data_IF_688429948463
#
_entry.id   IF_688429948463
#
_cell.length_a   1.000
_cell.length_b   1.000
_cell.length_c   1.000
_cell.angle_alpha   90.00
_cell.angle_beta   90.00
_cell.angle_gamma   90.00
#
_symmetry.space_group_name_H-M   'P 1'
#
loop_
_entity.id
_entity.type
_entity.pdbx_description
1 polymer ?
#
# COMPACT_ATOMS: atom_id res chain seq x y z
N UNK A 1 3.65 15.84 -1.67
CA UNK A 1 3.52 14.34 -1.31
C UNK A 1 2.74 13.87 -0.30
N UNK A 2 2.65 12.09 -0.53
CA UNK A 2 1.54 11.76 0.47
C UNK A 2 2.04 10.53 1.15
N UNK A 3 2.15 9.88 2.15
CA UNK A 3 2.47 8.93 3.73
C UNK A 3 0.82 8.20 3.98
N UNK A 4 0.58 7.42 4.09
CA UNK A 4 -0.46 6.56 4.43
C UNK A 4 -0.01 4.92 5.42
N UNK A 5 -0.90 5.18 6.59
CA UNK A 5 -0.88 3.89 7.44
C UNK A 5 -2.14 3.32 8.04
N UNK A 6 -2.77 2.56 8.30
CA UNK A 6 -3.92 2.11 8.88
C UNK A 6 -3.37 0.49 9.48
N UNK A 7 -4.25 0.50 10.54
CA UNK A 7 -3.93 -0.69 11.00
C UNK A 7 -4.79 -1.98 11.36
N UNK A 8 -5.33 -2.06 9.58
CA UNK A 8 -5.90 -3.23 9.01
C UNK A 8 -5.25 -4.48 8.37
N UNK A 9 -3.56 -4.64 8.49
CA UNK A 9 -2.88 -5.43 8.49
C UNK A 9 -1.51 -5.24 9.30
N UNK A 10 -0.85 -6.36 9.58
CA UNK A 10 0.75 -6.15 10.58
C UNK A 10 1.63 -5.05 9.40
N UNK A 11 1.50 -5.31 7.80
CA UNK A 11 2.25 -4.36 6.86
C UNK A 11 1.92 -3.00 7.70
N UNK A 12 0.68 -2.67 8.28
CA UNK A 12 -0.01 -1.12 8.03
C UNK A 12 0.03 -0.75 6.95
N UNK A 13 -0.70 -2.05 6.22
CA UNK A 13 -1.04 -1.36 4.71
C UNK A 13 -2.61 -1.71 4.46
N UNK A 14 -3.40 -0.73 3.43
CA UNK A 14 -4.84 -1.36 2.95
C UNK A 14 -4.63 -2.76 2.91
N UNK A 15 -5.74 -3.50 3.15
CA UNK A 15 -5.80 -5.33 2.87
C UNK A 15 -6.04 -5.47 1.19
N UNK A 16 -7.08 -4.43 0.91
CA UNK A 16 -7.10 -4.56 -0.37
C UNK A 16 -5.97 -4.48 -1.68
N UNK A 17 -5.01 -3.24 -1.45
CA UNK A 17 -4.09 -3.69 -2.00
C UNK A 17 -3.36 -4.41 -1.75
N UNK A 18 -2.61 -5.20 -0.37
CA UNK A 18 -1.66 -6.12 -0.30
C UNK A 18 -2.15 -7.39 -0.96
N UNK A 19 -3.54 -7.64 -0.69
CA UNK A 19 -4.04 -9.07 -1.35
C UNK A 19 -3.76 -8.75 -3.04
N UNK A 20 -3.97 -8.04 -3.56
CA UNK A 20 -3.60 -7.66 -4.87
C UNK A 20 -2.74 -7.96 -5.39
N UNK A 21 -1.09 -6.97 -4.51
CA UNK A 21 0.29 -7.48 -4.76
C UNK A 21 0.20 -9.03 -4.39
N UNK A 22 -0.16 -9.53 -3.54
CA UNK A 22 0.15 -10.81 -3.30
C UNK A 22 -0.48 -11.53 -3.84
N UNK A 23 -1.39 -11.68 -4.97
CA UNK A 23 -1.99 -12.53 -5.84
C UNK A 23 -0.96 -12.64 -6.69
N UNK A 24 -0.45 -11.45 -7.04
CA UNK A 24 0.75 -11.33 -8.32
C UNK A 24 1.68 -11.68 -8.12
N UNK A 25 2.13 -11.71 -7.09
CA UNK A 25 3.62 -11.99 -6.17
C UNK A 25 3.68 -13.69 -6.59
N UNK A 26 2.66 -13.82 -5.93
CA UNK A 26 2.10 -16.22 -5.74
C UNK A 26 2.55 -16.73 -7.32
N UNK A 27 1.34 -15.72 -8.04
CA UNK A 27 1.19 -16.06 -9.78
C UNK A 27 2.96 -16.27 -10.75
N UNK A 28 3.85 -15.36 -10.04
CA UNK A 28 4.77 -14.81 -10.84
C UNK A 28 6.00 -15.82 -9.94
N UNK A 29 5.83 -15.98 -8.85
CA UNK A 29 6.63 -17.68 -7.91
C UNK A 29 6.25 -18.72 -8.43
N UNK A 30 4.99 -19.19 -8.98
CA UNK A 30 4.81 -20.58 -9.54
C UNK A 30 5.12 -20.49 -10.85
N UNK A 31 5.17 -19.52 -11.53
CA UNK A 31 5.57 -18.78 -13.33
C UNK A 31 7.20 -19.38 -13.30
N UNK A 32 7.71 -18.95 -12.60
CA UNK A 32 9.53 -18.73 -12.05
C UNK A 32 9.80 -20.09 -11.97
N UNK A 33 8.91 -20.82 -10.74
CA UNK A 33 9.61 -21.99 -10.17
C UNK A 33 8.80 -23.59 -11.41
N UNK A 34 8.44 -23.42 -12.63
CA UNK A 34 7.69 -23.88 -13.55
C UNK A 34 6.26 -24.72 -12.63
N UNK A 35 5.56 -24.54 -11.46
CA UNK A 35 4.45 -25.08 -11.10
C UNK A 35 3.62 -24.83 -11.79
N UNK A 36 3.39 -23.30 -12.24
CA UNK A 36 2.26 -23.15 -13.52
C UNK A 36 2.93 -23.39 -14.30
N UNK A 37 3.69 -23.74 -15.77
CA UNK A 37 4.43 -23.69 -16.70
C UNK A 37 3.92 -23.42 -17.78
N UNK A 38 2.36 -22.85 -17.86
CA UNK A 38 1.22 -22.51 -18.97
C UNK A 38 1.23 -20.82 -18.55
N UNK A 39 1.46 -20.60 -17.76
CA UNK A 39 1.34 -18.81 -17.27
C UNK A 39 2.49 -18.28 -17.72
N UNK A 40 2.21 -16.75 -18.53
CA UNK A 40 3.19 -15.81 -18.85
C UNK A 40 3.40 -14.77 -18.24
N UNK A 41 4.03 -13.49 -18.49
CA UNK A 41 4.94 -12.77 -17.66
C UNK A 41 3.65 -11.57 -17.30
N UNK A 42 2.90 -11.32 -18.38
CA UNK A 42 1.85 -10.22 -18.46
C UNK A 42 0.63 -10.83 -17.06
N UNK A 43 0.45 -10.30 -16.14
CA UNK A 43 -0.42 -10.66 -15.36
C UNK A 43 -1.73 -9.23 -14.29
N UNK A 44 -2.87 -9.23 -14.21
CA UNK A 44 -3.46 -7.95 -13.31
C UNK A 44 -3.83 -8.47 -12.71
N UNK A 45 -4.20 -8.21 -10.92
CA UNK A 45 -5.19 -8.42 -10.22
C UNK A 45 -5.53 -7.15 -9.63
N UNK A 46 -7.18 -7.39 -8.74
CA UNK A 46 -8.56 -6.72 -8.09
C UNK A 46 -8.77 -7.21 -7.25
N UNK A 47 -9.17 -6.75 -6.15
CA UNK A 47 -9.67 -7.11 -5.29
C UNK A 47 -10.71 -6.38 -4.60
N UNK A 48 -11.41 -6.63 -4.07
CA UNK A 48 -13.10 -5.81 -3.31
C UNK A 48 -13.16 -6.29 -2.25
N UNK A 49 -12.96 -5.50 -1.21
CA UNK A 49 -13.18 -6.02 0.06
C UNK A 49 -14.52 -5.02 0.34
N UNK A 50 -15.27 -6.11 1.35
CA UNK A 50 -16.72 -5.33 2.14
C UNK A 50 -15.91 -4.79 3.72
N UNK A 51 -15.94 -3.53 4.35
CA UNK A 51 -15.55 -2.83 4.88
C UNK A 51 -16.49 -2.41 5.85
N UNK A 52 -16.42 -2.43 7.37
CA UNK A 52 -17.10 -1.57 8.25
C UNK A 52 -16.12 -0.46 8.56
N UNK A 53 -16.47 0.30 8.79
CA UNK A 53 -16.15 1.67 9.81
C UNK A 53 -16.09 1.57 11.23
N UNK A 54 -14.75 2.32 12.01
CA UNK A 54 -15.05 2.39 13.71
C UNK A 54 -13.93 3.81 13.80
N UNK A 55 -14.85 4.56 14.50
CA UNK A 55 -14.57 5.86 14.84
C UNK A 55 -13.77 6.59 13.67
N UNK A 56 -13.62 5.85 11.91
CA UNK A 56 -12.75 6.14 11.31
C UNK A 56 -11.67 5.16 10.73
N UNK A 57 -11.71 4.18 11.54
CA UNK A 57 -10.58 2.95 11.27
C UNK A 57 -11.63 2.18 10.46
N UNK A 58 -10.84 1.94 9.17
CA UNK A 58 -11.39 0.70 8.53
C UNK A 58 -11.11 -0.57 8.96
N UNK A 59 -12.44 -1.15 8.63
CA UNK A 59 -12.59 -2.56 9.32
C UNK A 59 -12.85 -3.94 8.38
N UNK A 60 -11.97 -4.25 7.44
CA UNK A 60 -12.39 -5.58 6.66
C UNK A 60 -13.55 -6.67 7.22
N UNK A 61 -14.49 -6.82 6.24
CA UNK A 61 -15.54 -8.28 6.87
C UNK A 61 -14.82 -9.51 6.35
N UNK A 62 -15.29 -9.00 4.87
CA UNK A 62 -14.95 -10.26 3.99
C UNK A 62 -14.33 -9.65 2.38
N UNK A 63 -13.55 -10.75 1.92
CA UNK A 63 -13.64 -10.59 0.15
C UNK A 63 -15.41 -10.47 -0.22
N UNK A 64 -15.19 -9.66 -1.27
CA UNK A 64 -16.48 -9.40 -2.24
C UNK A 64 -16.24 -9.81 -3.44
N UNK A 65 -15.54 -8.99 -4.04
CA UNK A 65 -14.76 -9.56 -5.54
C UNK A 65 -13.19 -10.30 -5.72
N UNK A 66 -12.99 -11.11 -6.27
CA UNK A 66 -11.76 -10.92 -6.67
C UNK A 66 -11.21 -11.03 -7.99
N UNK A 67 -10.80 -10.35 -9.23
CA UNK A 67 -10.55 -10.29 -10.34
C UNK A 67 -8.69 -10.67 -10.70
N UNK A 68 -8.42 -11.86 -11.57
CA UNK A 68 -7.46 -12.18 -11.79
C UNK A 68 -7.56 -12.49 -12.89
N UNK A 69 -6.64 -11.67 -14.01
CA UNK A 69 -5.78 -11.89 -15.60
C UNK A 69 -4.69 -12.57 -15.59
N UNK A 70 -4.30 -13.64 -16.21
CA UNK A 70 -2.78 -13.90 -16.44
C UNK A 70 -3.09 -14.22 -17.87
N UNK A 71 -1.66 -13.36 -18.64
CA UNK A 71 -0.73 -14.41 -20.33
C UNK A 71 -0.81 -15.37 -19.92
N UNK A 72 -1.38 -16.26 -20.94
CA UNK A 72 -1.65 -18.03 -20.60
C UNK A 72 -0.30 -18.25 -22.17
N UNK A 73 0.00 -19.23 -22.35
CA UNK A 73 -0.09 -20.04 -23.76
C UNK A 73 -1.24 -20.76 -24.38
N UNK A 74 -0.83 -21.47 -25.57
CA UNK A 74 -2.42 -21.52 -25.89
C UNK A 74 -2.94 -22.87 -25.60
N UNK A 75 -2.29 -23.66 -25.35
CA UNK A 75 -2.08 -25.16 -24.89
C UNK A 75 -3.17 -25.36 -23.29
N UNK A 76 -3.08 -24.28 -22.64
CA UNK A 76 -4.10 -24.57 -21.44
C UNK A 76 -5.27 -24.09 -22.13
N UNK A 77 -6.40 -25.19 -21.63
CA UNK A 77 -8.15 -24.43 -21.62
C UNK A 77 -8.45 -23.79 -20.36
N UNK A 78 -9.20 -23.24 -20.71
CA UNK A 78 -9.61 -22.16 -19.72
C UNK A 78 -10.42 -22.77 -18.45
N UNK A 79 -11.16 -24.01 -18.31
CA UNK A 79 -11.32 -24.48 -17.17
C UNK A 79 -10.51 -24.91 -16.27
N UNK A 80 -9.22 -25.65 -16.66
CA UNK A 80 -7.66 -26.16 -16.01
C UNK A 80 -7.40 -24.37 -16.06
N UNK A 81 -7.48 -23.62 -16.06
CA UNK A 81 -6.86 -22.23 -15.95
C UNK A 81 -7.52 -21.61 -14.80
N UNK A 82 -8.58 -21.65 -15.12
CA UNK A 82 -9.20 -20.86 -13.83
C UNK A 82 -8.98 -21.87 -12.82
N UNK A 83 -9.64 -23.42 -12.21
CA UNK A 83 -9.50 -23.90 -11.61
C UNK A 83 -7.80 -24.03 -10.97
N UNK A 84 -6.77 -24.10 -11.69
CA UNK A 84 -5.31 -23.90 -11.26
C UNK A 84 -4.62 -22.53 -10.36
N UNK A 85 -5.52 -21.54 -10.85
CA UNK A 85 -5.47 -20.24 -10.60
C UNK A 85 -6.25 -20.17 -9.36
N UNK A 86 -7.72 -20.55 -9.10
CA UNK A 86 -8.18 -20.76 -7.69
C UNK A 86 -7.51 -21.85 -6.96
N UNK A 87 -6.65 -22.44 -6.76
CA UNK A 87 -6.77 -23.62 -5.94
C UNK A 87 -4.95 -23.41 -5.50
N UNK A 88 -3.88 -22.43 -6.49
CA UNK A 88 -2.89 -22.65 -5.94
C UNK A 88 -2.55 -20.74 -5.94
N UNK A 89 -3.11 -20.14 -6.04
CA UNK A 89 -2.89 -18.90 -6.13
C UNK A 89 -4.28 -17.85 -4.99
N UNK A 90 -5.29 -18.28 -5.70
CA UNK A 90 -6.26 -17.25 -4.93
C UNK A 90 -6.33 -17.99 -3.44
N UNK A 91 -6.80 -19.29 -3.26
CA UNK A 91 -7.08 -20.12 -1.80
C UNK A 91 -5.30 -19.88 -1.18
N UNK A 92 -4.84 -19.94 -1.76
CA UNK A 92 -3.30 -19.93 -1.25
C UNK A 92 -2.69 -18.05 -0.53
N UNK A 93 -2.99 -17.10 -0.65
CA UNK A 93 -3.08 -15.58 -0.61
C UNK A 93 -4.14 -15.21 0.32
N UNK A 94 -5.16 -15.45 -0.14
CA UNK A 94 -6.39 -14.81 0.62
C UNK A 94 -6.83 -16.47 1.75
N UNK A 95 -7.03 -15.51 2.77
CA UNK A 95 -7.05 -16.65 4.16
C UNK A 95 -8.73 -16.94 3.56
N UNK A 96 -9.25 -18.07 4.43
CA UNK A 96 -10.66 -18.50 3.89
C UNK A 96 -11.65 -18.01 5.20
N UNK A 97 -11.61 -17.98 5.96
CA UNK A 97 -12.02 -16.96 7.19
C UNK A 97 -12.54 -15.30 6.33
N UNK A 98 -12.00 -14.83 5.64
CA UNK A 98 -12.25 -13.74 5.02
C UNK A 98 -13.15 -14.04 3.46
N UNK A 99 -13.16 -15.34 3.23
CA UNK A 99 -14.19 -15.53 1.77
C UNK A 99 -15.29 -16.54 2.34
N UNK A 100 -16.28 -16.39 1.61
CA UNK A 100 -17.62 -17.41 1.56
C UNK A 100 -17.98 -17.77 0.10
N UNK A 101 -19.27 -18.02 0.64
CA UNK A 101 -20.11 -18.49 -0.72
C UNK A 101 -19.97 -17.96 -1.44
N UNK A 102 -20.27 -16.20 -1.59
CA UNK A 102 -21.14 -15.04 -1.99
C UNK A 102 -19.70 -14.37 -2.48
N UNK A 103 -18.69 -15.15 -2.23
CA UNK A 103 -17.16 -14.51 -2.84
C UNK A 103 -17.47 -14.44 -4.42
N UNK A 104 -17.12 -13.70 -5.12
CA UNK A 104 -17.31 -13.49 -6.39
C UNK A 104 -15.79 -13.95 -7.37
N UNK A 105 -15.88 -14.63 -8.08
CA UNK A 105 -14.41 -14.62 -8.58
C UNK A 105 -14.41 -14.72 -10.19
N UNK A 106 -13.61 -13.28 -10.60
CA UNK A 106 -13.14 -13.16 -12.65
C UNK A 106 -11.96 -13.72 -12.99
N UNK A 107 -11.96 -15.10 -13.48
CA UNK A 107 -10.39 -15.19 -13.54
C UNK A 107 -10.46 -15.58 -15.07
N UNK A 108 -9.62 -14.95 -15.87
CA UNK A 108 -9.36 -14.72 -16.98
C UNK A 108 -10.92 -14.05 -17.60
N UNK A 109 -11.56 -13.18 -17.40
CA UNK A 109 -13.34 -13.13 -17.57
C UNK A 109 -13.09 -12.57 -18.95
N UNK A 110 -11.78 -12.29 -19.92
CA UNK A 110 -11.81 -12.51 -21.39
C UNK A 110 -11.78 -13.59 -22.34
N UNK A 111 -11.51 -14.83 -21.68
CA UNK A 111 -11.48 -15.92 -21.70
C UNK A 111 -9.69 -15.65 -22.44
N UNK A 112 -9.38 -15.90 -23.67
CA UNK A 112 -8.07 -16.14 -24.05
C UNK A 112 -7.26 -14.32 -24.19
N UNK A 113 -6.09 -15.07 -23.09
CA UNK A 113 -5.40 -13.94 -23.39
C UNK A 113 -3.95 -14.21 -23.41
N UNK A 114 -3.48 -14.54 -24.74
CA UNK A 114 -2.55 -15.13 -25.33
C UNK A 114 -1.34 -14.52 -25.77
N UNK A 115 -1.77 -13.24 -26.37
CA UNK A 115 -0.87 -12.16 -26.36
C UNK A 115 -0.90 -10.50 -25.49
N UNK A 116 0.47 -10.59 -24.90
CA UNK A 116 0.66 -9.49 -24.15
C UNK A 116 1.98 -8.64 -23.71
N UNK A 117 1.91 -8.41 -22.45
CA UNK A 117 2.89 -7.10 -22.47
C UNK A 117 3.27 -6.24 -23.34
N UNK A 118 4.42 -6.11 -23.91
CA UNK A 118 4.38 -4.24 -24.97
C UNK A 118 4.36 -4.80 -26.43
N UNK A 119 4.25 -5.88 -26.30
CA UNK A 119 2.98 -6.26 -27.96
C UNK A 119 1.45 -6.00 -27.70
N UNK A 120 0.78 -5.96 -26.77
CA UNK A 120 -0.44 -5.64 -26.38
C UNK A 120 -0.76 -4.94 -25.80
N UNK A 121 0.00 -3.95 -25.03
CA UNK A 121 -0.19 -2.50 -24.37
C UNK A 121 1.24 -1.89 -24.11
N UNK A 122 1.04 -0.93 -24.46
CA UNK A 122 2.49 -0.08 -24.45
C UNK A 122 2.90 0.07 -22.57
N UNK A 123 3.71 0.13 -22.34
CA UNK A 123 4.34 0.25 -20.69
C UNK A 123 5.43 1.49 -20.54
N UNK A 124 5.05 2.50 -19.92
CA UNK A 124 5.88 3.48 -19.83
C UNK A 124 6.33 4.06 -17.99
N UNK A 125 7.20 4.14 -17.90
CA UNK A 125 7.58 4.96 -16.38
C UNK A 125 6.85 5.68 -15.88
N UNK A 126 6.23 5.16 -14.43
CA UNK A 126 4.83 6.07 -13.83
C UNK A 126 3.93 6.07 -14.04
N UNK A 127 3.39 4.81 -14.96
CA UNK A 127 1.89 4.90 -14.93
C UNK A 127 1.01 3.86 -14.01
N UNK A 128 1.88 3.62 -13.04
CA UNK A 128 1.35 2.74 -11.93
C UNK A 128 1.61 3.74 -10.34
N UNK A 129 1.60 4.49 -10.24
CA UNK A 129 1.57 5.35 -9.21
C UNK A 129 0.25 5.20 -8.23
N UNK A 130 -0.77 4.30 -8.43
CA UNK A 130 -2.01 4.31 -7.44
C UNK A 130 -1.63 3.02 -7.11
N UNK A 131 -0.83 1.96 -7.95
CA UNK A 131 -0.47 0.12 -7.68
C UNK A 131 0.70 0.33 -6.73
N UNK A 132 1.70 1.53 -6.73
CA UNK A 132 2.97 1.67 -6.29
C UNK A 132 2.86 2.31 -5.13
N UNK A 133 1.69 2.47 -4.72
CA UNK A 133 1.64 3.28 -3.23
C UNK A 133 0.66 2.44 -2.72
N UNK A 134 -0.34 2.79 -2.56
CA UNK A 134 -1.83 2.58 -1.32
C UNK A 134 -3.13 2.15 -1.69
N UNK A 135 -3.24 1.91 -3.35
CA UNK A 135 -4.57 0.98 -3.88
C UNK A 135 -5.51 1.84 -3.63
N UNK A 136 -5.38 2.97 -4.13
CA UNK A 136 -6.58 4.50 -3.42
C UNK A 136 -6.78 4.64 -2.49
N UNK A 137 -6.60 4.26 -1.32
CA UNK A 137 -6.17 4.84 -0.44
C UNK A 137 -5.65 5.77 0.34
N UNK A 138 -5.24 6.50 1.23
CA UNK A 138 -5.07 8.03 1.81
C UNK A 138 -5.42 9.08 0.60
N UNK A 139 -3.69 9.20 -0.18
CA UNK A 139 -3.89 9.96 -1.13
C UNK A 139 -2.84 10.05 -2.56
N UNK A 140 -2.90 10.63 -3.27
CA UNK A 140 -1.33 10.56 -3.97
C UNK A 140 -1.08 12.11 -4.79
N UNK A 141 -0.20 12.42 -4.39
CA UNK A 141 0.70 13.60 -4.69
C UNK A 141 0.83 13.82 -6.51
N UNK A 142 0.96 12.93 -7.47
CA UNK A 142 1.32 13.05 -8.77
C UNK A 142 2.43 12.48 -9.21
N UNK A 143 3.18 12.70 -8.64
CA UNK A 143 4.80 12.41 -8.16
C UNK A 143 5.18 10.69 -8.28
N UNK A 144 5.85 10.33 -9.84
CA UNK A 144 5.81 8.54 -10.08
C UNK A 144 7.20 8.29 -9.10
N UNK A 145 7.77 7.61 -9.01
CA UNK A 145 8.86 7.40 -8.07
C UNK A 145 10.22 6.47 -9.01
N UNK A 146 9.79 5.35 -9.37
CA UNK A 146 10.69 5.01 -10.55
C UNK A 146 11.52 5.62 -11.69
N UNK A 147 13.33 5.57 -11.91
CA UNK A 147 13.49 6.45 -12.52
C UNK A 147 14.46 7.55 -11.86
N UNK A 148 13.94 8.01 -10.76
CA UNK A 148 14.75 8.92 -10.13
C UNK A 148 15.23 9.00 -8.90
N UNK A 149 16.53 9.37 -8.85
CA UNK A 149 17.57 9.19 -7.68
C UNK A 149 16.97 10.20 -6.15
N UNK A 150 16.73 10.13 -5.06
CA UNK A 150 16.72 10.56 -3.11
C UNK A 150 16.48 11.76 -3.77
N UNK A 151 17.13 12.57 -4.43
CA UNK A 151 17.25 14.24 -3.96
C UNK A 151 15.86 14.67 -5.05
N UNK A 152 15.26 13.89 -5.45
CA UNK A 152 13.70 14.03 -6.60
C UNK A 152 12.54 13.87 -4.98
N UNK A 153 12.35 14.99 -4.21
CA UNK A 153 11.33 14.95 -3.30
C UNK A 153 9.99 14.17 -3.52
N UNK A 154 9.88 13.91 -4.70
CA UNK A 154 8.61 12.84 -5.20
C UNK A 154 8.66 11.27 -4.48
N UNK A 155 9.72 11.03 -4.78
CA UNK A 155 10.44 9.50 -4.19
C UNK A 155 10.35 9.74 -2.69
N UNK A 156 11.60 10.70 -1.84
CA UNK A 156 12.52 10.72 -0.69
C UNK A 156 11.00 11.15 0.18
N UNK A 157 10.71 11.67 -0.22
CA UNK A 157 9.36 12.34 0.68
C UNK A 157 8.44 11.80 1.22
N UNK A 158 7.90 11.14 -0.14
CA UNK A 158 6.83 9.86 -0.05
C UNK A 158 7.09 8.87 0.70
N UNK A 159 8.17 8.68 0.47
CA UNK A 159 8.87 7.17 1.84
C UNK A 159 8.86 7.85 3.01
N UNK A 160 9.60 9.07 3.03
CA UNK A 160 9.93 9.30 4.39
C UNK A 160 8.00 10.04 4.99
N UNK A 161 7.35 10.45 4.77
CA UNK A 161 5.54 10.39 4.79
C UNK A 161 4.79 9.08 4.80
N UNK A 162 5.56 8.06 4.74
CA UNK A 162 4.88 6.77 4.53
C UNK A 162 6.11 6.17 6.49
N UNK A 163 7.25 6.64 6.35
CA UNK A 163 7.50 6.26 7.39
C UNK A 163 6.88 7.26 8.45
N UNK A 164 6.55 8.07 8.54
CA UNK A 164 6.15 9.23 9.48
C UNK A 164 4.70 8.45 9.74
N UNK A 165 3.77 8.46 9.07
CA UNK A 165 2.51 7.78 8.81
C UNK A 165 2.62 6.18 10.15
N UNK A 166 3.15 5.29 8.87
CA UNK A 166 3.50 4.01 9.87
C UNK A 166 4.12 4.04 11.20
N UNK A 167 5.30 5.11 11.45
CA UNK A 167 5.47 4.74 12.85
C UNK A 167 4.30 5.43 14.23
N UNK A 168 3.42 6.46 13.50
CA UNK A 168 2.19 7.09 14.40
C UNK A 168 1.44 5.85 14.58
N UNK A 169 0.93 4.92 13.63
CA UNK A 169 0.04 3.87 13.41
C UNK A 169 0.45 3.09 14.59
N UNK A 170 2.19 2.19 14.19
CA UNK A 170 2.64 1.50 14.75
C UNK A 170 2.97 1.79 16.66
N UNK A 171 3.00 3.01 16.95
CA UNK A 171 3.14 3.70 18.19
C UNK A 171 1.95 3.72 19.05
N UNK A 172 0.74 2.83 17.98
CA UNK A 172 -0.57 3.10 19.01
C UNK A 172 -1.29 4.38 19.20
N UNK A 173 -0.65 5.79 18.23
CA UNK A 173 -1.21 7.00 18.69
C UNK A 173 -1.88 7.41 17.97
N UNK A 174 -2.70 6.66 17.02
CA UNK A 174 -3.66 6.34 15.63
C UNK A 174 -3.87 5.18 15.26
N UNK A 175 -5.17 4.53 14.76
CA UNK A 175 -5.04 3.50 14.18
C UNK A 175 -4.92 3.82 12.40
N UNK A 176 -5.13 5.14 12.36
CA UNK A 176 -5.62 5.55 10.60
C UNK A 176 -4.81 6.97 10.57
N UNK A 177 -3.72 7.01 9.46
CA UNK A 177 -3.06 8.10 9.33
C UNK A 177 -2.53 8.45 7.67
N UNK A 178 -3.05 9.40 7.25
CA UNK A 178 -2.41 10.60 6.51
C UNK A 178 -1.22 11.62 6.68
N UNK A 179 -0.60 11.68 6.18
CA UNK A 179 0.51 12.66 6.39
C UNK A 179 1.11 13.44 4.64
N UNK A 180 0.81 14.84 4.43
CA UNK A 180 1.31 15.38 3.50
C UNK A 180 2.00 15.96 3.49
N UNK A 181 3.11 16.46 2.88
CA UNK A 181 4.27 17.21 2.71
C UNK A 181 4.21 17.90 1.15
N UNK A 182 4.74 19.11 1.37
CA UNK A 182 5.45 19.82 0.18
C UNK A 182 6.25 21.08 0.10
N UNK A 183 6.94 20.74 -1.14
CA UNK A 183 8.13 21.77 -1.11
C UNK A 183 8.59 22.43 -2.24
N UNK A 184 8.68 23.52 -1.96
CA UNK A 184 9.62 24.44 -3.02
C UNK A 184 10.90 24.08 -3.54
N UNK A 185 11.06 24.38 -4.90
CA UNK A 185 12.30 23.96 -5.42
C UNK A 185 13.59 24.72 -4.66
N UNK A 186 14.69 23.96 -4.35
CA UNK A 186 15.59 24.80 -3.66
C UNK A 186 15.10 25.23 -2.22
N UNK A 187 14.05 25.09 -1.81
CA UNK A 187 13.75 25.40 -0.36
C UNK A 187 13.96 23.83 0.35
N UNK A 188 15.44 23.67 1.31
CA UNK A 188 15.45 22.55 2.08
C UNK A 188 14.08 22.34 3.08
N UNK A 189 13.30 23.25 3.62
CA UNK A 189 12.59 23.02 5.07
C UNK A 189 11.16 22.58 3.90
N UNK A 190 10.07 21.59 4.29
CA UNK A 190 8.60 21.72 3.74
C UNK A 190 8.00 23.05 4.23
N UNK A 191 7.34 23.41 2.76
CA UNK A 191 6.41 24.15 3.19
C UNK A 191 5.18 24.27 3.57
N UNK A 192 4.42 22.86 3.84
CA UNK A 192 3.95 22.38 4.80
C UNK A 192 3.92 20.86 5.10
N UNK A 193 3.67 20.55 6.46
CA UNK A 193 3.64 19.32 6.82
C UNK A 193 2.20 18.97 7.41
N UNK A 194 1.37 18.44 6.89
CA UNK A 194 -0.15 17.94 7.50
C UNK A 194 -0.20 16.69 8.39
N UNK A 195 -0.65 16.51 9.47
CA UNK A 195 -1.34 14.98 9.86
C UNK A 195 -2.86 15.07 9.91
N UNK A 196 -3.13 13.62 9.19
CA UNK A 196 -4.87 13.98 9.56
C UNK A 196 -4.82 12.14 9.83
N UNK A 197 -5.77 11.68 11.08
CA UNK A 197 -5.49 10.44 11.86
C UNK A 197 -6.85 9.98 11.62
N UNK A 198 -7.86 10.59 10.69
CA UNK A 198 -9.50 10.51 10.61
C UNK A 198 -10.13 10.30 11.51
N UNK A 199 -10.25 11.25 13.37
CA UNK A 199 -10.61 10.69 14.19
C UNK A 199 -10.05 9.53 14.97
N UNK A 200 -9.31 8.36 14.25
CA UNK A 200 -8.79 7.32 15.06
C UNK A 200 -7.76 7.53 15.87
N UNK A 201 -7.87 8.92 16.33
CA UNK A 201 -6.77 9.66 17.45
C UNK A 201 -7.61 10.60 19.12
N UNK A 202 -6.97 9.82 20.08
CA UNK A 202 -7.36 11.04 20.78
C UNK A 202 -6.84 12.41 21.11
N UNK A 203 -5.50 12.21 20.13
CA UNK A 203 -4.86 13.30 20.32
C UNK A 203 -5.29 14.54 19.07
N UNK A 204 -5.19 15.23 19.06
CA UNK A 204 -5.54 16.63 18.22
C UNK A 204 -4.33 16.38 17.10
N UNK A 205 -4.77 16.75 15.79
CA UNK A 205 -3.79 16.91 14.83
C UNK A 205 -2.79 17.65 15.11
N UNK A 206 -2.79 18.57 15.71
CA UNK A 206 -1.36 19.86 16.17
C UNK A 206 -1.17 19.10 17.17
N UNK A 207 -1.34 18.18 18.23
CA UNK A 207 -0.16 17.53 18.77
C UNK A 207 0.35 16.46 18.22
N UNK A 208 -0.06 16.18 16.99
CA UNK A 208 0.55 14.36 16.29
C UNK A 208 1.20 15.07 15.56
N UNK A 209 0.82 16.66 14.94
CA UNK A 209 1.78 17.41 13.98
C UNK A 209 3.30 17.72 15.10
N UNK A 210 3.01 18.14 16.22
CA UNK A 210 4.17 17.65 17.30
C UNK A 210 4.95 16.81 17.30
N UNK A 211 4.39 15.69 17.56
CA UNK A 211 5.00 14.51 17.50
C UNK A 211 6.20 14.16 16.24
N UNK A 212 5.49 14.87 15.19
CA UNK A 212 6.43 14.88 13.64
C UNK A 212 7.35 15.77 13.59
N UNK A 213 7.03 16.53 14.17
CA UNK A 213 8.22 17.42 14.33
C UNK A 213 8.90 17.75 15.28
N UNK A 214 9.18 16.82 15.99
CA UNK A 214 10.46 16.52 17.57
C UNK A 214 10.85 14.92 17.64
N UNK A 215 10.73 14.48 15.89
CA UNK A 215 11.22 13.24 15.51
C UNK A 215 11.58 12.85 14.52
N UNK A 216 11.24 13.89 13.09
CA UNK A 216 11.29 13.88 12.10
C UNK A 216 12.22 15.32 11.45
N UNK A 217 13.03 14.83 10.89
CA UNK A 217 13.63 15.79 10.06
C UNK A 217 13.28 15.82 8.36
N UNK A 218 12.27 16.49 8.12
CA UNK A 218 11.84 15.82 6.61
C UNK A 218 12.83 17.15 5.34
N UNK A 219 13.81 17.66 6.17
CA UNK A 219 14.75 18.41 5.09
C UNK A 219 15.46 16.91 4.27
N UNK A 220 15.18 17.16 2.87
CA UNK A 220 15.50 16.32 1.69
C UNK A 220 17.25 15.71 2.23
N UNK A 221 18.06 16.41 2.65
CA UNK A 221 19.22 15.58 2.64
C UNK A 221 19.36 14.77 4.31
N UNK A 222 18.54 15.19 4.85
CA UNK A 222 18.32 14.92 5.97
C UNK A 222 17.07 12.91 6.48
N UNK A 223 16.17 13.23 5.09
CA UNK A 223 15.58 11.86 4.96
C UNK A 223 16.82 11.16 4.20
N UNK A 224 17.46 11.75 3.14
CA UNK A 224 18.28 10.45 1.99
C UNK A 224 18.96 10.11 3.20
N UNK A 225 19.49 10.51 4.67
CA UNK A 225 21.04 9.86 5.27
C UNK A 225 19.96 9.36 6.26
N UNK A 226 19.15 9.63 7.08
CA UNK A 226 17.77 8.89 7.57
C UNK A 226 17.84 7.12 7.11
N UNK A 227 17.20 7.42 5.86
CA UNK A 227 16.96 6.32 5.35
C UNK A 227 17.85 5.68 4.79
N UNK A 228 19.24 6.02 4.46
CA UNK A 228 19.88 5.58 3.96
C UNK A 228 19.73 5.20 2.30
N UNK A 229 19.68 6.32 1.85
CA UNK A 229 19.00 6.19 0.29
C UNK A 229 19.85 6.42 -0.41
N UNK A 230 21.21 6.62 -0.53
CA UNK A 230 22.33 6.72 -1.36
C UNK A 230 22.97 5.04 -1.89
N UNK A 231 21.86 4.11 -2.13
CA UNK A 231 22.28 2.66 -2.36
C UNK A 231 21.48 2.25 -3.34
N UNK A 232 22.37 0.95 -4.19
CA UNK A 232 21.46 0.67 -5.16
C UNK A 232 20.51 -0.67 -4.92
N UNK A 233 19.61 0.12 -4.02
CA UNK A 233 18.16 -0.68 -3.66
C UNK A 233 16.93 -0.47 -4.46
N UNK A 234 17.10 -0.08 -5.44
CA UNK A 234 15.58 0.75 -6.12
C UNK A 234 14.76 -0.29 -6.61
N UNK A 235 15.65 -1.06 -7.40
CA UNK A 235 15.42 -2.26 -8.88
C UNK A 235 14.04 -2.81 -7.96
N UNK A 236 14.05 -3.66 -7.03
CA UNK A 236 13.13 -4.34 -5.93
C UNK A 236 11.90 -3.34 -5.53
N UNK A 237 11.91 -2.25 -5.19
CA UNK A 237 10.78 -1.54 -5.66
C UNK A 237 9.94 -1.53 -6.27
N UNK A 238 10.07 -1.51 -7.92
CA UNK A 238 9.80 -1.29 -8.83
C UNK A 238 8.64 -2.14 -9.18
N UNK A 239 8.27 -3.80 -8.36
CA UNK A 239 7.50 -4.46 -8.15
C UNK A 239 6.88 -5.14 -7.15
N UNK A 240 5.20 -5.36 -6.69
CA UNK A 240 4.95 -5.79 -6.02
C UNK A 240 4.69 -4.20 -5.22
N UNK A 241 4.84 -3.05 -5.84
CA UNK A 241 4.52 -1.85 -4.63
C UNK A 241 5.52 -1.47 -3.56
N UNK A 242 5.84 -0.27 -3.64
CA UNK A 242 7.14 0.74 -2.93
C UNK A 242 6.98 0.34 -1.12
N UNK A 243 5.69 -0.19 -0.86
CA UNK A 243 5.47 -0.09 0.71
C UNK A 243 4.91 -1.27 0.72
N UNK A 244 4.85 -1.59 2.66
CA UNK A 244 4.52 -2.80 3.02
C UNK A 244 5.60 -4.19 3.09
N UNK A 245 6.50 -3.37 2.73
CA UNK A 245 7.80 -4.57 2.62
C UNK A 245 9.25 -4.48 3.55
N UNK A 246 9.26 -5.30 4.68
CA UNK A 246 10.17 -4.83 5.74
C UNK A 246 10.93 -4.53 5.97
N UNK A 247 12.07 -5.31 4.41
CA UNK A 247 13.23 -4.93 4.23
C UNK A 247 13.48 -3.29 3.69
N UNK A 248 12.69 -2.64 3.35
CA UNK A 248 12.93 -1.34 2.93
C UNK A 248 13.03 -0.17 4.27
N UNK A 249 14.08 0.60 4.39
CA UNK A 249 14.17 1.11 5.38
C UNK A 249 13.02 2.22 5.70
N UNK A 250 12.18 2.69 4.83
CA UNK A 250 11.08 3.45 5.14
C UNK A 250 10.09 2.55 5.82
N UNK A 251 9.74 1.55 5.60
CA UNK A 251 9.00 0.23 6.38
C UNK A 251 9.58 0.12 7.73
N UNK A 252 10.88 0.52 8.45
CA UNK A 252 11.08 0.03 9.81
C UNK A 252 10.76 1.38 10.70
N UNK A 253 9.51 1.20 11.48
CA UNK A 253 8.99 2.09 12.56
C UNK A 253 10.02 3.06 13.56
N UNK A 254 9.97 4.24 13.17
CA UNK A 254 11.25 4.95 14.32
C UNK A 254 10.44 4.97 15.82
N UNK A 255 10.94 4.49 16.75
CA UNK A 255 10.66 4.72 18.16
C UNK A 255 10.38 5.97 18.18
N UNK A 256 8.90 6.15 18.85
CA UNK A 256 8.85 7.66 18.90
C UNK A 256 9.43 8.68 20.16
N UNK A 257 9.77 9.55 20.20
CA UNK A 257 10.10 10.43 21.32
C UNK A 257 8.52 11.28 21.71
N UNK A 258 7.74 10.84 22.85
CA UNK A 258 6.35 11.88 23.65
C UNK A 258 6.45 11.70 25.03
N UNK A 259 6.17 12.95 24.39
CA UNK A 259 5.93 13.97 26.03
C UNK A 259 5.29 12.86 27.19
N UNK A 260 5.28 12.34 28.20
CA UNK A 260 4.35 11.84 28.95
C UNK A 260 3.08 12.44 29.28
N UNK A 261 2.78 13.74 28.85
CA UNK A 261 1.12 14.30 29.23
C UNK A 261 0.75 14.03 27.77
N UNK A 262 1.28 13.89 26.27
CA UNK A 262 0.96 13.43 25.27
C UNK A 262 0.63 12.09 25.28
N UNK A 263 1.42 11.40 25.92
CA UNK A 263 1.53 9.92 26.06
C UNK A 263 0.09 8.99 26.58
N UNK A 264 -0.13 9.90 28.06
CA UNK A 264 -0.84 9.73 28.68
C UNK A 264 -2.76 9.96 27.73
N UNK A 265 -2.75 11.09 27.19
CA UNK A 265 -3.65 11.71 26.35
C UNK A 265 -4.01 11.00 25.27
N UNK A 266 -2.84 10.19 24.76
CA UNK A 266 -2.96 9.29 23.36
C UNK A 266 -3.61 7.57 23.52
N UNK A 267 -4.11 7.67 25.13
CA UNK A 267 -4.63 6.34 25.74
C UNK A 267 -5.91 6.73 25.81
N UNK A 268 -6.61 7.53 25.78
CA UNK A 268 -7.71 7.88 25.82
C UNK A 268 -8.24 7.33 24.63
N UNK A 269 -10.08 7.78 24.44
CA UNK A 269 -11.07 7.50 23.73
C UNK A 269 -10.76 8.64 22.55
N UNK A 270 -11.03 8.49 21.24
CA UNK A 270 -10.90 9.38 20.02
C UNK A 270 -11.96 10.17 20.51
N UNK A 271 -12.12 11.19 20.06
CA UNK A 271 -13.31 12.50 20.17
C UNK A 271 -14.44 12.64 19.62
N UNK A 272 -14.31 11.70 18.20
CA UNK A 272 -15.45 11.76 16.93
C UNK A 272 -15.71 10.50 16.18
N UNK A 273 -16.54 10.09 16.35
CA UNK A 273 -16.72 9.00 15.50
C UNK A 273 -17.50 9.47 14.44
N UNK A 274 -16.66 9.05 13.00
CA UNK A 274 -17.51 9.23 11.64
C UNK A 274 -18.04 8.17 11.45
N UNK A 275 -19.61 7.81 11.77
CA UNK A 275 -20.06 6.50 11.70
C UNK A 275 -21.04 6.91 10.21
N UNK A 276 -20.02 6.23 9.03
CA UNK A 276 -20.82 5.76 7.84
C UNK A 276 -19.90 4.97 6.39
N UNK A 277 -19.88 4.17 6.21
CA UNK A 277 -19.38 3.50 4.97
C UNK A 277 -20.56 3.08 4.26
N UNK A 278 -20.57 3.78 3.21
CA UNK A 278 -21.26 2.88 2.00
C UNK A 278 -20.42 1.68 0.73
N UNK A 279 -21.21 0.73 0.84
CA UNK A 279 -20.17 -0.42 -0.06
C UNK A 279 -21.48 0.38 -1.96
N UNK A 280 -20.38 0.42 -2.51
CA UNK A 280 -20.76 0.61 -3.66
C UNK A 280 -21.01 -0.76 -4.57
N UNK A 281 -22.15 -1.02 -5.05
CA UNK A 281 -22.38 -2.56 -5.79
C UNK A 281 -21.60 -2.80 -6.79
#
# INVERSE_FOLDING_TARGET
>A
MFGYATDETVEAMPLTLLLAHKLNARLHKLRRDGTLPWVRPDSKSQVTIEYTFDGGACLPRRVHTVVLSTQHNPEITMERLRRELMEKVVKFVIPADIMDENTIFHLNPCGSFITGGPMGDAGLTGRKIIVDTYGGWGAHGGGAFSGKDPTKVDRSAAYAARWVAKSLVKAKVCRRCLVQVSYAIGVAKPLSVMVFSFGTSALEEHELLQIVNDNFDLRPGKIIKELNLKRPMYQVTAENGHFGHEEFPWERPKPLRITPELLKKSKGRPKAAYESGAIAH
#
